data_IF_089061439403
#
_entry.id   IF_089061439403
#
_cell.length_a   1.000
_cell.length_b   1.000
_cell.length_c   1.000
_cell.angle_alpha   90.00
_cell.angle_beta   90.00
_cell.angle_gamma   90.00
#
_symmetry.space_group_name_H-M   'P 1'
#
loop_
_entity.id
_entity.type
_entity.pdbx_description
1 polymer ?
#
# COMPACT_ATOMS: atom_id res chain seq x y z
N UNK A 1 39.65 -18.96 -31.15
CA UNK A 1 39.12 -18.01 -31.07
C UNK A 1 37.81 -18.26 -29.80
N UNK A 2 37.73 -17.21 -29.44
CA UNK A 2 36.92 -17.67 -27.69
C UNK A 2 35.74 -16.89 -28.50
N UNK A 3 34.62 -17.41 -28.21
CA UNK A 3 33.02 -17.18 -28.32
C UNK A 3 32.71 -16.48 -27.01
N UNK A 4 32.34 -15.34 -27.00
CA UNK A 4 31.60 -14.10 -26.28
C UNK A 4 30.56 -14.47 -25.66
N UNK A 5 30.87 -14.96 -24.40
CA UNK A 5 29.29 -14.71 -23.20
C UNK A 5 28.87 -13.78 -23.49
N UNK A 6 27.35 -13.19 -24.04
CA UNK A 6 26.57 -12.57 -23.28
C UNK A 6 26.24 -12.62 -22.36
N UNK A 7 26.00 -11.94 -21.25
CA UNK A 7 25.66 -11.83 -20.06
C UNK A 7 23.90 -11.20 -20.40
N UNK A 8 23.59 -12.25 -20.04
CA UNK A 8 21.94 -12.13 -19.24
C UNK A 8 21.87 -11.56 -18.33
N UNK A 9 21.44 -10.43 -18.25
CA UNK A 9 21.40 -9.92 -17.39
C UNK A 9 19.99 -9.08 -16.94
N UNK A 10 19.44 -9.82 -15.88
CA UNK A 10 18.84 -8.66 -15.11
C UNK A 10 17.17 -8.62 -15.31
N UNK A 11 16.83 -8.92 -16.13
CA UNK A 11 15.12 -8.93 -16.62
C UNK A 11 14.20 -9.66 -15.72
N UNK A 12 14.59 -10.77 -15.17
CA UNK A 12 13.90 -11.26 -14.53
C UNK A 12 13.37 -10.88 -12.94
N UNK A 13 13.88 -10.04 -12.42
CA UNK A 13 14.25 -9.99 -10.88
C UNK A 13 13.35 -8.37 -10.64
N UNK A 14 13.05 -8.11 -11.95
CA UNK A 14 12.08 -6.63 -11.97
C UNK A 14 10.55 -6.69 -12.23
N UNK A 15 10.24 -7.79 -12.79
CA UNK A 15 9.00 -8.02 -12.92
C UNK A 15 8.07 -9.11 -11.79
N UNK A 16 8.98 -9.40 -11.31
CA UNK A 16 8.50 -10.13 -10.07
C UNK A 16 7.89 -9.30 -8.71
N UNK A 17 8.88 -8.20 -8.55
CA UNK A 17 8.62 -7.00 -7.50
C UNK A 17 7.14 -6.08 -8.15
N UNK A 18 6.91 -5.85 -9.22
CA UNK A 18 5.76 -5.07 -9.46
C UNK A 18 4.63 -5.91 -9.56
N UNK A 19 4.61 -6.98 -9.86
CA UNK A 19 2.99 -7.73 -9.25
C UNK A 19 3.02 -7.51 -7.93
N UNK A 20 3.86 -7.81 -7.08
CA UNK A 20 3.51 -7.83 -5.93
C UNK A 20 3.20 -6.15 -5.31
N UNK A 21 4.38 -5.59 -5.53
CA UNK A 21 3.99 -4.08 -5.22
C UNK A 21 2.60 -3.81 -5.94
N UNK A 22 1.97 -4.10 -6.77
CA UNK A 22 0.46 -3.47 -7.65
C UNK A 22 -0.66 -3.96 -6.65
N UNK A 23 -0.31 -5.52 -5.84
CA UNK A 23 -1.29 -6.54 -5.16
C UNK A 23 -1.25 -5.35 -3.88
N UNK A 24 -0.04 -5.12 -3.13
CA UNK A 24 0.15 -4.64 -1.95
C UNK A 24 -0.64 -2.98 -2.28
N UNK A 25 -0.47 -2.31 -3.10
CA UNK A 25 -1.22 -1.08 -3.08
C UNK A 25 -2.37 -1.45 -3.00
N UNK A 26 -2.96 -2.31 -3.90
CA UNK A 26 -4.86 -2.23 -3.67
C UNK A 26 -4.89 -2.53 -2.44
N UNK A 27 -4.35 -3.99 -1.82
CA UNK A 27 -4.74 -4.32 -0.62
C UNK A 27 -4.81 -2.56 0.28
N UNK A 28 -3.60 -2.06 0.16
CA UNK A 28 -3.53 -1.16 1.01
C UNK A 28 -4.73 0.78 1.04
N UNK A 29 -4.77 0.71 -0.48
CA UNK A 29 -6.57 1.54 -0.51
C UNK A 29 -7.44 0.61 -0.10
N UNK A 30 -7.89 -0.69 0.21
CA UNK A 30 -8.87 -0.72 0.56
C UNK A 30 -9.18 -0.99 2.00
N UNK A 31 -8.04 -1.06 2.66
CA UNK A 31 -7.59 -1.04 4.22
C UNK A 31 -7.91 0.48 4.71
N UNK A 32 -7.48 1.36 3.72
CA UNK A 32 -7.77 3.22 4.13
C UNK A 32 -8.48 3.36 3.74
N UNK A 33 -9.90 2.53 3.10
CA UNK A 33 -10.88 3.24 2.46
C UNK A 33 -11.87 2.61 3.47
N UNK A 34 -11.89 1.30 4.21
CA UNK A 34 -13.03 0.75 5.00
C UNK A 34 -12.06 1.13 6.22
N UNK A 35 -11.23 1.65 6.89
CA UNK A 35 -11.13 2.08 8.26
C UNK A 35 -11.40 4.38 8.27
N UNK A 36 -11.75 4.44 6.79
CA UNK A 36 -12.10 6.14 6.69
C UNK A 36 -13.54 5.31 6.72
N UNK A 37 -14.16 4.88 6.19
CA UNK A 37 -15.48 4.59 6.36
C UNK A 37 -15.70 4.19 7.59
N UNK A 38 -15.51 3.18 8.68
CA UNK A 38 -15.89 3.17 10.12
C UNK A 38 -15.26 4.34 10.63
N UNK A 39 -14.29 5.31 10.34
CA UNK A 39 -14.22 6.51 11.43
C UNK A 39 -15.69 7.43 11.19
N UNK A 40 -16.02 7.46 10.16
CA UNK A 40 -17.07 8.19 9.41
C UNK A 40 -18.55 7.60 10.20
N UNK A 41 -18.95 6.77 9.93
CA UNK A 41 -19.46 5.81 10.88
C UNK A 41 -19.43 6.03 12.20
N UNK A 42 -18.39 6.12 12.91
CA UNK A 42 -18.17 6.34 14.40
C UNK A 42 -18.87 7.81 14.67
N UNK A 43 -18.40 8.75 13.64
CA UNK A 43 -18.96 10.44 13.73
C UNK A 43 -20.15 10.59 13.76
N UNK A 44 -21.11 9.48 13.06
CA UNK A 44 -22.82 9.79 12.52
C UNK A 44 -23.25 9.31 14.09
N UNK A 45 -22.87 7.70 14.49
CA UNK A 45 -23.55 7.22 15.27
C UNK A 45 -24.00 7.93 16.54
N UNK A 46 -23.30 9.19 16.69
CA UNK A 46 -23.94 10.49 18.00
C UNK A 46 -23.84 10.23 19.57
N UNK A 47 -23.78 8.48 19.75
CA UNK A 47 -24.07 8.06 21.25
C UNK A 47 -21.98 7.54 21.59
N UNK A 48 -21.59 8.41 22.10
CA UNK A 48 -20.17 7.79 22.80
C UNK A 48 -18.97 7.43 22.22
N UNK A 49 -18.97 8.60 20.91
CA UNK A 49 -17.63 8.45 19.81
C UNK A 49 -16.59 8.06 21.06
N UNK A 50 -15.90 6.67 20.86
CA UNK A 50 -14.79 6.16 21.41
C UNK A 50 -13.76 6.88 20.99
N UNK A 51 -13.55 7.94 21.43
CA UNK A 51 -12.03 9.14 20.98
C UNK A 51 -11.10 7.91 20.78
N UNK A 52 -10.69 7.19 21.91
CA UNK A 52 -9.55 6.07 21.94
C UNK A 52 -9.67 5.25 20.33
N UNK A 53 -10.54 4.38 20.32
CA UNK A 53 -10.75 3.52 18.67
C UNK A 53 -10.64 4.98 17.62
N UNK A 54 -11.60 6.08 17.53
CA UNK A 54 -11.04 6.83 16.36
C UNK A 54 -9.96 7.49 16.36
N UNK A 55 -9.09 7.61 17.31
CA UNK A 55 -7.74 7.74 17.23
C UNK A 55 -6.77 6.78 17.03
N UNK A 56 -7.33 5.39 17.32
CA UNK A 56 -6.54 4.11 16.65
C UNK A 56 -7.17 4.09 15.34
N UNK A 57 -8.15 4.16 14.55
CA UNK A 57 -8.69 4.22 13.31
C UNK A 57 -7.59 5.62 12.24
N UNK A 58 -7.15 6.47 12.91
CA UNK A 58 -6.32 7.38 12.27
C UNK A 58 -5.05 6.72 12.38
N UNK A 59 -4.44 6.65 13.43
CA UNK A 59 -2.92 6.13 13.05
C UNK A 59 -3.15 5.21 12.10
N UNK A 60 -4.08 4.00 12.15
CA UNK A 60 -4.02 3.04 11.54
C UNK A 60 -4.18 3.22 10.04
N UNK A 61 -4.87 4.13 9.87
CA UNK A 61 -5.13 5.48 8.40
C UNK A 61 -3.68 5.59 7.72
N UNK A 62 -3.21 6.65 8.57
CA UNK A 62 -1.35 7.03 8.42
C UNK A 62 -0.78 6.57 8.43
N UNK A 63 -0.82 5.36 9.21
CA UNK A 63 0.73 4.37 8.24
C UNK A 63 0.60 3.31 7.75
N UNK A 64 -0.88 3.05 7.08
CA UNK A 64 -1.31 2.35 5.69
C UNK A 64 -0.72 3.51 4.36
N UNK A 65 -1.01 4.82 4.87
CA UNK A 65 -0.88 5.86 4.08
C UNK A 65 0.52 6.29 3.90
N UNK A 66 1.34 6.19 4.79
CA UNK A 66 2.54 6.41 4.82
C UNK A 66 3.27 5.14 4.10
N UNK A 67 3.03 3.48 4.24
CA UNK A 67 3.65 2.80 3.21
C UNK A 67 3.08 2.75 2.23
N UNK A 68 2.04 3.02 1.79
CA UNK A 68 1.35 3.59 0.13
C UNK A 68 2.21 4.23 -0.27
N UNK A 69 2.90 5.31 0.07
CA UNK A 69 3.75 6.07 -0.23
C UNK A 69 5.33 6.02 -0.49
N UNK A 70 5.53 5.08 0.67
CA UNK A 70 6.94 4.05 0.34
C UNK A 70 6.83 2.77 -1.19
N UNK A 71 5.72 2.33 -0.71
CA UNK A 71 5.40 1.47 -2.56
C UNK A 71 6.01 2.54 -3.82
N UNK A 72 7.02 1.89 -4.69
CA UNK A 72 7.34 2.17 -5.86
C UNK A 72 5.99 2.50 -6.61
N UNK A 73 5.56 3.59 -6.99
CA UNK A 73 4.67 4.03 -8.30
C UNK A 73 5.64 3.53 -9.50
N UNK A 74 5.28 2.18 -9.78
CA UNK A 74 5.94 1.29 -11.16
C UNK A 74 5.02 2.33 -12.60
N UNK A 75 5.75 3.35 -12.73
CA UNK A 75 5.99 4.09 -13.87
C UNK A 75 6.62 5.17 -13.81
N UNK A 76 7.73 4.28 -14.16
CA UNK A 76 9.14 4.54 -15.32
C UNK A 76 8.38 4.71 -16.72
N UNK A 77 8.10 5.75 -17.28
CA UNK A 77 8.21 5.20 -18.99
C UNK A 77 9.34 6.38 -19.24
#
# INVERSE_FOLDING_TARGET
>A
MSQARARNADTFGVSININHTGRLRQKLISEITGLERQVHELKLAGQAVDFELMASYKELIHSRKQLLKQLPNSWCW
#
